data_IF_986604836608
#
_entry.id   IF_986604836608
#
_cell.length_a   1.000
_cell.length_b   1.000
_cell.length_c   1.000
_cell.angle_alpha   90.00
_cell.angle_beta   90.00
_cell.angle_gamma   90.00
#
_symmetry.space_group_name_H-M   'P 1'
#
loop_
_entity.id
_entity.type
_entity.pdbx_description
1 polymer ?
#
# COMPACT_ATOMS: atom_id res chain seq x y z
N UNK A 1 2.27 -23.10 48.79
CA UNK A 1 1.37 -22.66 47.70
C UNK A 1 0.84 -21.11 47.12
N UNK A 2 2.11 -20.45 48.10
CA UNK A 2 2.14 -18.77 47.88
C UNK A 2 2.95 -18.46 46.63
N UNK A 3 4.68 -19.40 46.61
CA UNK A 3 5.60 -19.26 45.47
C UNK A 3 5.04 -19.74 44.15
N UNK A 4 4.19 -20.50 43.76
CA UNK A 4 3.54 -21.25 43.01
C UNK A 4 2.61 -20.32 41.79
N UNK A 5 1.48 -20.13 43.49
CA UNK A 5 0.70 -19.04 42.33
C UNK A 5 1.18 -17.61 41.73
N UNK A 6 2.96 -17.23 43.01
CA UNK A 6 3.63 -16.08 42.34
C UNK A 6 4.43 -16.54 41.06
N UNK A 7 4.70 -17.28 40.94
CA UNK A 7 5.24 -18.31 39.14
C UNK A 7 4.17 -18.22 38.42
N UNK A 8 2.90 -18.74 38.82
CA UNK A 8 1.93 -18.30 37.44
C UNK A 8 1.01 -16.78 37.35
N UNK A 9 1.47 -16.53 38.03
CA UNK A 9 1.54 -14.77 37.80
C UNK A 9 2.16 -14.16 36.72
N UNK A 10 3.66 -14.64 36.95
CA UNK A 10 4.78 -13.78 36.15
C UNK A 10 4.99 -14.45 34.83
N UNK A 11 4.61 -15.72 34.59
CA UNK A 11 4.32 -16.45 33.24
C UNK A 11 3.26 -16.09 32.68
N UNK A 12 1.96 -15.50 32.78
CA UNK A 12 1.07 -14.86 32.67
C UNK A 12 1.10 -13.77 31.99
N UNK A 13 2.01 -13.14 32.95
CA UNK A 13 2.56 -11.71 32.06
C UNK A 13 3.39 -11.99 31.19
N UNK A 14 4.29 -12.43 31.36
CA UNK A 14 5.02 -12.75 29.74
C UNK A 14 4.61 -13.50 28.37
N UNK A 15 3.87 -14.12 28.95
CA UNK A 15 2.44 -14.57 27.67
C UNK A 15 1.65 -13.51 27.09
N UNK A 16 1.30 -12.56 28.12
CA UNK A 16 0.44 -11.50 27.48
C UNK A 16 1.04 -10.37 26.71
N UNK A 17 2.95 -9.78 27.08
CA UNK A 17 3.35 -8.90 26.87
C UNK A 17 4.18 -9.64 25.60
N UNK A 18 4.39 -10.94 25.24
CA UNK A 18 4.68 -11.49 24.30
C UNK A 18 3.31 -10.96 22.93
N UNK A 19 2.14 -12.02 23.42
CA UNK A 19 1.41 -11.54 22.29
C UNK A 19 1.36 -9.97 21.87
N UNK A 20 1.30 -9.51 22.96
CA UNK A 20 1.27 -7.52 22.66
C UNK A 20 2.23 -7.46 21.33
N UNK A 21 3.22 -7.84 21.22
CA UNK A 21 4.68 -7.47 20.30
C UNK A 21 4.19 -8.63 19.02
N UNK A 22 3.64 -9.56 19.18
CA UNK A 22 3.59 -10.39 18.14
C UNK A 22 2.09 -9.43 16.75
N UNK A 23 1.86 -8.40 17.11
CA UNK A 23 0.85 -7.88 16.09
C UNK A 23 1.55 -6.59 15.53
N UNK A 24 1.78 -7.37 14.20
CA UNK A 24 2.50 -6.69 13.16
C UNK A 24 2.22 -7.04 11.90
N UNK A 25 0.74 -7.47 11.91
CA UNK A 25 -0.09 -8.07 10.66
C UNK A 25 -0.01 -6.85 9.79
N UNK A 26 1.25 -6.37 8.81
CA UNK A 26 1.50 -5.52 7.55
C UNK A 26 0.86 -6.26 6.28
N UNK A 27 -0.25 -5.58 6.59
CA UNK A 27 -1.75 -6.01 5.48
C UNK A 27 -0.98 -5.35 4.26
N UNK A 28 -0.91 -5.76 3.32
CA UNK A 28 -0.66 -5.05 1.78
C UNK A 28 -2.28 -4.31 1.87
N UNK A 29 -1.80 -3.00 1.58
CA UNK A 29 -2.94 -2.33 0.46
C UNK A 29 -3.22 -2.37 -1.37
N UNK A 30 -4.27 -1.81 -1.38
CA UNK A 30 -4.76 -2.13 -2.68
C UNK A 30 -5.00 -1.02 -3.06
N UNK A 31 -4.68 -0.21 -3.71
CA UNK A 31 -4.98 1.18 -4.57
C UNK A 31 -5.46 1.25 -5.75
N UNK A 32 -6.73 1.84 -5.65
CA UNK A 32 -7.73 2.01 -7.32
C UNK A 32 -6.99 3.08 -7.97
N UNK A 33 -6.50 3.41 -9.13
CA UNK A 33 -5.60 4.17 -9.67
C UNK A 33 -7.12 5.55 -10.54
N UNK A 34 -7.30 6.51 -9.69
CA UNK A 34 -8.12 7.78 -9.89
C UNK A 34 -9.40 7.30 -9.32
N UNK A 35 -9.44 7.10 -8.06
CA UNK A 35 -9.88 6.05 -7.27
C UNK A 35 -11.85 5.46 -8.29
N UNK A 36 -13.06 6.92 -8.14
CA UNK A 36 -14.12 6.33 -9.13
C UNK A 36 -13.95 6.59 -10.59
N UNK A 37 -13.13 7.72 -10.58
CA UNK A 37 -12.99 8.03 -12.43
C UNK A 37 -12.12 6.66 -12.98
N UNK A 38 -11.46 6.57 -12.10
CA UNK A 38 -10.54 5.26 -13.08
C UNK A 38 -9.44 5.15 -14.09
N UNK A 39 -8.44 4.80 -14.46
CA UNK A 39 -7.71 5.22 -15.26
C UNK A 39 -8.02 5.88 -16.37
N UNK A 40 -7.85 7.00 -16.65
CA UNK A 40 -8.57 7.82 -18.05
C UNK A 40 -7.60 8.46 -18.87
N UNK A 41 -7.45 8.97 -20.16
CA UNK A 41 -6.98 10.39 -20.58
C UNK A 41 -6.98 11.66 -20.16
N UNK A 42 -8.01 11.70 -18.61
CA UNK A 42 -8.05 12.82 -18.39
C UNK A 42 -6.67 14.01 -18.20
N UNK A 43 -6.94 14.74 -18.01
CA UNK A 43 -5.83 16.24 -18.00
C UNK A 43 -4.66 15.09 -16.81
N UNK A 44 -2.99 15.34 -16.97
CA UNK A 44 -2.48 14.86 -16.32
C UNK A 44 -2.56 15.49 -14.60
N UNK A 45 -2.98 16.60 -14.50
CA UNK A 45 -3.33 17.35 -12.90
C UNK A 45 -4.35 16.24 -12.17
N UNK A 46 -4.91 15.51 -12.76
CA UNK A 46 -5.89 14.81 -12.22
C UNK A 46 -5.19 13.52 -11.69
N UNK A 47 -4.63 12.88 -12.33
CA UNK A 47 -3.36 12.08 -11.88
C UNK A 47 -2.65 12.06 -10.96
N UNK A 48 -1.28 13.42 -10.94
CA UNK A 48 -0.65 13.93 -9.98
C UNK A 48 -1.53 13.95 -8.71
N UNK A 49 -3.13 14.99 -8.73
CA UNK A 49 -3.59 14.82 -7.45
C UNK A 49 -3.99 14.10 -6.90
N UNK A 50 -4.03 12.64 -7.80
CA UNK A 50 -4.57 11.49 -7.05
C UNK A 50 -3.20 10.66 -6.53
N UNK A 51 -2.21 10.95 -6.46
CA UNK A 51 -0.99 10.62 -5.56
C UNK A 51 -0.53 11.46 -4.59
N UNK A 52 -1.25 12.76 -4.58
CA UNK A 52 -0.43 13.47 -3.67
C UNK A 52 -0.37 12.99 -2.15
N UNK A 53 -1.69 12.08 -1.94
CA UNK A 53 -2.07 11.88 -0.38
C UNK A 53 -1.75 10.73 0.05
N UNK A 54 -1.12 9.94 -0.65
CA UNK A 54 -0.53 8.63 -0.54
C UNK A 54 0.54 7.97 -0.17
N UNK A 55 1.04 7.31 0.37
CA UNK A 55 2.15 6.39 0.91
C UNK A 55 1.76 5.13 0.15
N UNK A 56 2.78 4.93 -0.80
CA UNK A 56 2.82 3.53 -1.05
C UNK A 56 4.16 2.35 -0.43
N UNK A 57 3.78 1.31 -0.04
CA UNK A 57 4.61 0.20 0.55
C UNK A 57 4.94 -0.72 0.04
N UNK A 58 6.06 -1.71 0.31
CA UNK A 58 6.52 -2.42 -0.82
C UNK A 58 5.65 -3.76 -0.41
N UNK A 59 5.08 -4.35 -1.42
CA UNK A 59 3.51 -5.26 -0.79
C UNK A 59 2.69 -4.70 -1.75
N UNK A 60 2.35 -3.93 -1.70
CA UNK A 60 1.31 -3.15 -2.29
C UNK A 60 0.72 -2.97 -3.78
N UNK A 61 -0.43 -2.81 -3.99
CA UNK A 61 -0.97 -3.58 -5.08
C UNK A 61 -1.57 -2.17 -6.09
N UNK A 62 -1.00 -1.59 -7.11
CA UNK A 62 -2.17 -0.27 -8.09
C UNK A 62 -3.30 -1.40 -9.21
N UNK A 63 -4.16 -0.90 -8.95
CA UNK A 63 -4.88 -1.21 -9.83
C UNK A 63 -5.45 -0.19 -10.78
N UNK A 64 -5.76 -0.83 -12.08
CA UNK A 64 -6.14 0.37 -13.05
C UNK A 64 -7.20 -0.30 -13.37
N UNK A 65 -8.13 0.79 -13.47
CA UNK A 65 -9.67 0.22 -14.25
C UNK A 65 -9.36 1.25 -15.33
N UNK A 66 -9.76 0.93 -16.54
CA UNK A 66 -9.42 1.45 -17.93
C UNK A 66 -10.42 0.65 -18.94
N UNK A 67 -10.65 1.15 -19.83
CA UNK A 67 -11.38 0.49 -21.26
C UNK A 67 -9.97 0.36 -22.17
N UNK A 68 -10.28 -0.81 -22.62
CA UNK A 68 -9.09 -1.43 -23.22
C UNK A 68 -9.26 -1.28 -24.69
N UNK A 69 -9.72 -1.04 -25.24
CA UNK A 69 -9.92 0.15 -26.70
C UNK A 69 -9.60 1.26 -26.70
N UNK A 70 -9.37 1.85 -26.05
CA UNK A 70 -8.54 2.92 -25.99
C UNK A 70 -7.81 3.61 -25.06
N UNK A 71 -7.17 2.99 -23.89
CA UNK A 71 -6.16 2.64 -22.84
C UNK A 71 -5.42 1.57 -22.75
N UNK A 72 -3.83 1.49 -22.07
CA UNK A 72 -3.13 -0.01 -21.82
C UNK A 72 -1.87 1.00 -20.69
N UNK A 73 -1.88 -0.29 -20.12
CA UNK A 73 -0.97 0.09 -18.98
C UNK A 73 0.35 -0.13 -19.04
N UNK A 74 1.17 0.52 -19.31
CA UNK A 74 2.92 0.55 -19.78
C UNK A 74 3.74 1.01 -18.71
N UNK A 75 4.99 -0.46 -18.10
CA UNK A 75 5.37 -0.03 -16.93
C UNK A 75 6.70 1.07 -17.46
N UNK A 76 7.23 2.24 -16.96
CA UNK A 76 8.36 3.24 -17.76
C UNK A 76 9.25 3.42 -16.70
N UNK A 77 10.78 3.30 -17.35
CA UNK A 77 11.79 3.80 -16.07
C UNK A 77 11.95 5.27 -15.99
N UNK A 78 12.34 5.81 -14.99
CA UNK A 78 12.33 7.42 -14.80
C UNK A 78 13.05 8.59 -16.27
N UNK A 79 14.18 7.70 -16.84
CA UNK A 79 14.39 8.19 -17.70
C UNK A 79 13.65 8.89 -19.21
N UNK A 80 12.21 8.20 -18.99
CA UNK A 80 11.04 8.71 -20.14
C UNK A 80 9.92 9.13 -19.53
N UNK A 81 10.04 9.91 -18.94
CA UNK A 81 8.96 11.05 -18.00
C UNK A 81 8.63 12.21 -18.78
N UNK A 82 8.94 12.40 -19.91
CA UNK A 82 8.18 13.70 -20.55
C UNK A 82 7.87 13.48 -21.31
N UNK A 83 6.76 12.58 -21.92
CA UNK A 83 5.60 12.67 -23.23
C UNK A 83 3.95 12.09 -23.60
N UNK A 84 4.41 11.18 -22.03
CA UNK A 84 2.93 10.22 -22.09
C UNK A 84 2.81 10.61 -20.82
N UNK A 85 1.32 10.54 -20.45
CA UNK A 85 0.47 10.63 -19.40
C UNK A 85 0.29 9.48 -18.44
N UNK A 86 2.03 8.72 -17.90
CA UNK A 86 2.14 7.49 -17.43
C UNK A 86 2.71 8.25 -15.83
N UNK A 87 1.82 7.40 -14.72
CA UNK A 87 2.43 7.46 -13.63
C UNK A 87 3.28 7.22 -13.39
N UNK A 88 4.50 8.24 -12.73
CA UNK A 88 5.87 7.22 -13.00
C UNK A 88 6.32 6.14 -11.75
N UNK A 89 6.15 5.19 -12.41
CA UNK A 89 6.22 4.13 -11.27
C UNK A 89 7.29 4.34 -10.82
N UNK A 90 7.26 4.01 -9.29
CA UNK A 90 8.27 5.22 -8.12
C UNK A 90 9.53 3.74 -8.31
N UNK A 91 10.62 4.39 -8.38
CA UNK A 91 11.92 3.75 -7.74
C UNK A 91 12.01 3.40 -6.56
N UNK A 92 11.71 1.59 -6.54
CA UNK A 92 11.87 1.03 -5.11
C UNK A 92 12.94 1.32 -4.92
#
# INVERSE_FOLDING_TARGET
>A
MATTTKIFGFVLLVITTFMALSVSCSSATVYKVGDSDGWTTKDETYNYFWVEDKEFHVGDSLVFEYDPLFNDVTQVSGALVLHFQVLPLFNL
#
